data_IF_958283412107
#
_entry.id   IF_958283412107
#
_cell.length_a   1.000
_cell.length_b   1.000
_cell.length_c   1.000
_cell.angle_alpha   90.00
_cell.angle_beta   90.00
_cell.angle_gamma   90.00
#
_symmetry.space_group_name_H-M   'P 1'
#
loop_
_entity.id
_entity.type
_entity.pdbx_description
1 polymer ?
#
# COMPACT_ATOMS: atom_id res chain seq x y z
N UNK A 1 1.05 13.74 9.55
CA UNK A 1 0.95 15.22 10.40
C UNK A 1 0.66 14.54 12.18
N UNK A 2 1.25 13.33 12.28
CA UNK A 2 1.24 12.72 13.65
C UNK A 2 2.05 13.30 14.47
N UNK A 3 3.10 13.30 14.18
CA UNK A 3 4.41 13.49 14.58
C UNK A 3 5.63 14.92 13.93
N UNK A 4 5.87 15.41 14.20
CA UNK A 4 6.81 16.45 13.69
C UNK A 4 8.21 15.89 13.70
N UNK A 5 9.10 15.94 12.27
CA UNK A 5 10.21 16.03 12.83
C UNK A 5 11.07 16.88 13.71
N UNK A 6 12.17 16.24 14.60
CA UNK A 6 13.03 17.54 15.39
C UNK A 6 13.76 18.23 14.62
N UNK A 7 14.08 17.30 13.29
CA UNK A 7 14.94 18.41 12.64
C UNK A 7 14.65 18.12 10.66
N UNK A 8 14.80 19.23 9.80
CA UNK A 8 14.12 18.50 8.42
C UNK A 8 13.18 19.65 8.26
N UNK A 9 12.82 18.86 7.40
CA UNK A 9 11.75 19.51 6.31
C UNK A 9 11.19 18.36 5.58
N UNK A 10 9.80 17.45 5.47
CA UNK A 10 9.00 16.99 4.74
C UNK A 10 8.02 17.91 4.46
N UNK A 11 8.29 17.53 2.68
CA UNK A 11 7.39 17.90 1.45
C UNK A 11 6.82 17.27 0.71
N UNK A 12 5.70 17.08 0.74
CA UNK A 12 4.73 16.31 -0.21
C UNK A 12 3.97 17.68 -2.04
N UNK A 13 4.13 17.10 -3.02
CA UNK A 13 4.27 17.67 -3.95
C UNK A 13 4.69 19.32 -4.10
N UNK A 14 5.67 19.20 -3.50
CA UNK A 14 6.37 20.26 -3.68
C UNK A 14 6.14 21.47 -1.89
N UNK A 15 5.60 21.31 -1.58
CA UNK A 15 4.90 22.14 -0.36
C UNK A 15 5.32 21.35 1.12
N UNK A 16 5.61 21.87 1.88
CA UNK A 16 5.79 21.50 3.17
C UNK A 16 4.49 21.21 3.49
N UNK A 17 4.70 19.91 4.62
CA UNK A 17 3.81 18.89 5.12
C UNK A 17 2.69 20.10 5.88
N UNK A 18 3.31 20.88 6.96
CA UNK A 18 2.04 21.95 7.48
C UNK A 18 1.30 22.55 6.83
N UNK A 19 2.07 22.65 5.72
CA UNK A 19 1.17 23.92 4.48
C UNK A 19 0.28 23.10 3.40
N UNK A 20 0.14 21.84 3.17
CA UNK A 20 -0.12 21.13 2.85
C UNK A 20 -1.31 20.21 2.98
N UNK A 21 -2.20 20.78 1.80
CA UNK A 21 -3.51 19.80 1.80
C UNK A 21 -3.55 18.31 1.42
N UNK A 22 -2.70 18.27 1.32
CA UNK A 22 -2.33 17.23 0.50
C UNK A 22 -2.97 15.75 1.02
N UNK A 23 -3.91 14.79 0.47
CA UNK A 23 -4.71 13.96 1.09
C UNK A 23 -3.62 12.53 1.10
N UNK A 24 -3.14 12.41 2.26
CA UNK A 24 -2.14 11.36 2.13
C UNK A 24 -3.23 10.02 2.77
N UNK A 25 -2.99 9.22 1.95
CA UNK A 25 -4.23 7.46 2.38
C UNK A 25 -3.16 7.16 3.48
N UNK A 26 -3.55 6.23 4.42
CA UNK A 26 -2.19 5.40 5.76
C UNK A 26 -3.04 4.07 5.66
N UNK A 27 -2.78 3.23 5.37
CA UNK A 27 -3.17 1.71 5.48
C UNK A 27 -1.92 1.42 6.30
N UNK A 28 -2.46 0.61 7.87
CA UNK A 28 -2.05 -0.06 8.69
C UNK A 28 -1.81 -1.13 8.66
N UNK A 29 -0.87 -1.91 9.29
CA UNK A 29 -0.54 -3.61 9.63
C UNK A 29 -1.48 -4.07 9.49
N UNK A 30 -2.51 -3.87 10.39
CA UNK A 30 -4.21 -5.10 10.02
C UNK A 30 -4.92 -3.79 9.46
N UNK A 31 -6.11 -4.53 8.53
CA UNK A 31 -6.84 -4.25 7.97
C UNK A 31 -7.96 -2.70 8.92
N UNK A 32 -7.89 -3.26 9.94
CA UNK A 32 -9.05 -1.93 11.30
C UNK A 32 -10.25 -2.43 10.37
N UNK A 33 -10.75 -2.89 9.80
CA UNK A 33 -12.45 -2.48 9.90
C UNK A 33 -12.93 -2.80 10.93
N UNK A 34 -13.92 -1.95 10.81
CA UNK A 34 -15.11 -1.91 12.22
C UNK A 34 -15.98 -3.13 12.12
N UNK A 35 -15.67 -4.15 12.92
CA UNK A 35 -16.43 -5.46 12.73
C UNK A 35 -17.58 -5.13 12.66
N UNK A 36 -18.43 -3.83 13.69
CA UNK A 36 -20.03 -3.84 13.89
C UNK A 36 -20.24 -2.64 12.14
N UNK A 37 -20.03 -2.48 11.15
CA UNK A 37 -19.94 -2.36 10.06
C UNK A 37 -19.94 -3.08 9.05
N UNK A 38 -20.76 -3.01 7.96
CA UNK A 38 -20.37 -3.33 6.88
C UNK A 38 -19.44 -3.22 5.86
N UNK A 39 -18.87 -4.14 4.87
CA UNK A 39 -17.64 -3.39 4.33
C UNK A 39 -17.97 -2.45 3.69
N UNK A 40 -19.46 -1.98 2.88
CA UNK A 40 -19.52 -1.07 2.39
C UNK A 40 -19.34 0.57 2.99
N UNK A 41 -19.91 0.24 4.39
CA UNK A 41 -19.82 1.33 5.57
C UNK A 41 -18.24 1.25 6.12
N UNK A 42 -17.75 0.40 5.97
CA UNK A 42 -16.23 0.30 6.13
C UNK A 42 -15.30 1.74 5.27
N UNK A 43 -15.56 1.16 4.04
CA UNK A 43 -15.04 2.27 2.82
C UNK A 43 -15.74 3.33 3.00
N UNK A 44 -16.66 3.40 2.95
CA UNK A 44 -17.26 5.15 2.86
C UNK A 44 -16.27 5.93 4.44
N UNK A 45 -16.18 5.63 5.44
CA UNK A 45 -15.81 5.98 6.62
C UNK A 45 -15.30 7.03 6.70
N UNK A 46 -14.02 7.13 5.80
CA UNK A 46 -13.35 8.78 5.56
C UNK A 46 -14.21 9.46 5.18
N UNK A 47 -14.83 9.14 4.17
CA UNK A 47 -15.84 10.20 3.45
C UNK A 47 -16.86 10.91 4.65
N UNK A 48 -17.47 10.14 5.50
CA UNK A 48 -18.53 10.44 6.80
C UNK A 48 -17.76 11.23 7.38
N UNK A 49 -16.45 11.05 8.10
CA UNK A 49 -15.85 11.66 8.87
C UNK A 49 -15.53 13.23 8.52
N UNK A 50 -14.72 13.30 6.86
CA UNK A 50 -14.57 14.32 6.32
C UNK A 50 -16.06 15.07 5.69
N UNK A 51 -17.07 14.39 5.94
CA UNK A 51 -18.39 15.36 5.23
C UNK A 51 -18.59 14.87 4.16
N UNK A 52 -17.60 14.58 3.23
CA UNK A 52 -17.73 14.51 1.65
C UNK A 52 -18.43 13.08 1.25
N UNK A 53 -19.73 12.36 1.73
CA UNK A 53 -20.34 11.86 1.19
C UNK A 53 -21.24 11.80 0.42
N UNK A 54 -21.75 12.27 -0.54
CA UNK A 54 -21.88 13.05 -1.80
C UNK A 54 -22.50 11.47 -2.96
N UNK A 55 -23.35 12.21 -3.78
CA UNK A 55 -23.67 10.78 -4.69
C UNK A 55 -22.65 10.44 -5.25
N UNK A 56 -21.48 11.32 -5.76
CA UNK A 56 -20.47 10.97 -6.55
C UNK A 56 -19.34 10.09 -6.57
N UNK A 57 -19.48 10.45 -4.50
CA UNK A 57 -18.03 9.93 -4.03
C UNK A 57 -18.82 8.31 -3.73
N UNK A 58 -20.04 8.14 -3.31
CA UNK A 58 -20.61 6.81 -3.13
C UNK A 58 -20.78 5.87 -4.27
N UNK A 59 -20.88 6.48 -5.76
CA UNK A 59 -20.97 5.65 -6.81
C UNK A 59 -19.13 5.29 -6.92
N UNK A 60 -18.64 6.26 -6.40
CA UNK A 60 -17.10 5.52 -6.87
C UNK A 60 -16.57 5.13 -5.91
N UNK A 61 -17.41 4.58 -4.78
CA UNK A 61 -17.19 3.30 -3.14
C UNK A 61 -17.42 2.42 -4.42
N UNK A 62 -18.63 2.35 -5.12
CA UNK A 62 -19.47 1.55 -5.68
C UNK A 62 -18.10 -0.03 -7.15
N UNK A 63 -17.89 1.66 -7.28
CA UNK A 63 -17.50 0.95 -8.93
C UNK A 63 -15.87 0.55 -8.00
N UNK A 64 -15.03 1.03 -7.38
CA UNK A 64 -13.99 0.14 -6.17
C UNK A 64 -14.25 -0.72 -5.66
N UNK A 65 -15.83 -0.95 -5.11
CA UNK A 65 -15.49 -2.47 -4.59
C UNK A 65 -16.14 -3.66 -6.15
N UNK A 66 -16.29 -2.76 -6.73
CA UNK A 66 -17.19 -3.95 -8.19
C UNK A 66 -15.29 -4.32 -8.52
N UNK A 67 -14.64 -3.05 -9.17
CA UNK A 67 -13.82 -3.40 -9.97
C UNK A 67 -12.37 -4.52 -9.25
N UNK A 68 -12.33 -4.55 -7.86
CA UNK A 68 -11.65 -5.14 -7.04
C UNK A 68 -12.19 -6.28 -6.39
N UNK A 69 -13.50 -6.81 -7.05
CA UNK A 69 -14.73 -8.24 -7.10
C UNK A 69 -15.21 -8.06 -5.69
N UNK A 70 -15.12 -6.99 -4.92
CA UNK A 70 -15.68 -6.85 -3.55
C UNK A 70 -17.09 -6.56 -3.57
N UNK A 71 -18.19 -6.27 -4.79
CA UNK A 71 -19.32 -5.77 -4.45
C UNK A 71 -20.53 -6.50 -4.18
N UNK A 72 -20.49 -7.69 -4.20
CA UNK A 72 -21.04 -8.70 -3.97
C UNK A 72 -21.16 -8.92 -1.87
N UNK A 73 -20.09 -8.55 -1.69
CA UNK A 73 -19.86 -8.45 0.12
C UNK A 73 -20.27 -6.85 0.26
N UNK A 74 -20.66 -6.54 0.05
CA UNK A 74 -20.50 -4.51 0.47
C UNK A 74 -21.62 -4.63 1.40
N UNK A 75 -22.70 -5.19 1.79
CA UNK A 75 -23.39 -5.87 2.71
C UNK A 75 -23.14 -6.30 3.76
N UNK A 76 -21.59 -7.53 3.58
CA UNK A 76 -21.30 -8.20 4.48
C UNK A 76 -20.40 -7.47 5.64
N UNK A 77 -20.22 -8.41 7.07
CA UNK A 77 -19.15 -7.68 7.93
C UNK A 77 -17.93 -8.04 7.24
N UNK A 78 -16.48 -7.37 8.40
CA UNK A 78 -15.20 -7.85 7.92
C UNK A 78 -15.18 -9.76 8.00
N UNK A 79 -15.76 -10.18 9.36
CA UNK A 79 -15.84 -11.80 9.97
C UNK A 79 -16.10 -12.68 9.13
N UNK A 80 -17.07 -12.23 8.05
CA UNK A 80 -17.30 -12.93 6.87
C UNK A 80 -16.22 -12.75 5.25
N UNK A 81 -15.49 -12.28 5.63
CA UNK A 81 -14.51 -12.15 4.49
C UNK A 81 -13.10 -12.66 4.66
N UNK A 82 -12.47 -13.33 3.64
CA UNK A 82 -10.65 -13.88 4.12
C UNK A 82 -10.03 -12.98 4.26
N UNK A 83 -9.03 -12.78 4.69
CA UNK A 83 -8.00 -12.15 4.63
C UNK A 83 -7.45 -10.98 3.65
N UNK A 84 -7.44 -11.57 2.66
CA UNK A 84 -7.25 -10.95 1.29
C UNK A 84 -8.13 -9.73 1.44
N UNK A 85 -9.73 -10.17 1.23
CA UNK A 85 -10.66 -9.52 0.86
C UNK A 85 -10.76 -8.41 1.55
N UNK A 86 -10.48 -8.52 3.17
CA UNK A 86 -10.64 -7.59 3.63
C UNK A 86 -9.02 -6.52 3.88
N UNK A 87 -8.05 -6.99 3.10
CA UNK A 87 -6.83 -6.11 2.83
C UNK A 87 -7.29 -5.25 1.56
N UNK A 88 -8.23 -5.54 0.80
CA UNK A 88 -8.69 -5.03 -0.37
C UNK A 88 -9.56 -4.01 0.10
N UNK A 89 -10.24 -4.60 1.00
CA UNK A 89 -11.56 -3.66 1.81
C UNK A 89 -11.13 -2.20 2.37
N UNK A 90 -9.89 -2.80 3.36
CA UNK A 90 -9.32 -1.99 3.48
C UNK A 90 -8.32 -0.59 2.90
N UNK A 91 -7.64 -1.23 1.64
CA UNK A 91 -7.37 -0.32 0.78
C UNK A 91 -8.10 0.73 -0.30
N UNK A 92 -9.26 -0.38 -0.82
CA UNK A 92 -10.28 0.39 -1.03
C UNK A 92 -10.48 1.98 -0.59
N UNK A 93 -11.09 1.52 0.90
CA UNK A 93 -11.05 2.74 1.73
C UNK A 93 -10.18 3.81 1.93
N UNK A 94 -9.06 3.08 1.67
CA UNK A 94 -7.82 4.24 1.78
C UNK A 94 -8.13 5.31 0.16
N UNK A 95 -8.21 4.77 -1.06
CA UNK A 95 -8.46 5.00 -2.34
C UNK A 95 -9.62 5.53 -2.59
N UNK A 96 -10.65 5.32 -1.87
CA UNK A 96 -11.91 6.54 -1.92
C UNK A 96 -11.78 7.88 -1.49
N UNK A 97 -10.82 8.05 -0.59
CA UNK A 97 -10.75 9.01 -0.63
C UNK A 97 -9.74 10.04 -1.83
N UNK A 98 -8.98 9.35 -2.78
CA UNK A 98 -8.28 10.00 -3.55
C UNK A 98 -7.23 10.29 -3.37
N UNK A 99 -6.45 9.81 -2.14
CA UNK A 99 -5.02 10.38 -2.05
C UNK A 99 -4.20 10.69 -2.97
N UNK A 100 -3.11 11.57 -2.75
CA UNK A 100 -2.19 11.84 -3.49
C UNK A 100 -0.97 11.13 -3.74
N UNK A 101 -0.87 10.43 -2.03
CA UNK A 101 0.43 9.75 -1.63
C UNK A 101 -0.23 8.64 -0.69
N UNK A 102 0.18 7.31 -0.98
CA UNK A 102 -0.35 6.11 0.04
C UNK A 102 0.91 5.61 0.93
N UNK A 103 0.71 5.47 2.24
CA UNK A 103 1.46 5.31 3.26
C UNK A 103 0.99 3.64 3.36
N UNK A 104 1.56 2.69 3.12
CA UNK A 104 1.74 1.19 3.14
C UNK A 104 2.68 0.66 4.42
N UNK A 105 1.45 0.23 5.47
CA UNK A 105 2.90 -0.43 6.89
C UNK A 105 2.78 -1.70 6.99
N UNK A 106 3.55 -2.27 6.42
CA UNK A 106 3.58 -3.70 6.58
C UNK A 106 1.99 -4.55 6.13
N UNK A 107 1.85 -4.07 5.05
CA UNK A 107 0.39 -4.12 4.63
C UNK A 107 -0.38 -5.67 4.54
N UNK A 108 0.71 -6.64 3.87
CA UNK A 108 0.77 -8.26 3.88
C UNK A 108 1.21 -9.15 4.74
N UNK A 109 1.74 -8.34 6.36
CA UNK A 109 2.39 -8.82 7.33
C UNK A 109 1.81 -10.65 7.85
N UNK A 110 0.09 -9.66 8.55
CA UNK A 110 -1.02 -10.63 8.35
C UNK A 110 -1.62 -12.01 7.76
N UNK A 111 -1.27 -11.78 6.58
CA UNK A 111 -1.83 -12.69 5.68
C UNK A 111 0.02 -14.13 5.69
N UNK A 112 -0.79 -15.23 5.46
CA UNK A 112 -0.14 -16.56 4.91
C UNK A 112 0.28 -16.12 3.92
N UNK A 113 1.52 -17.08 3.30
CA UNK A 113 2.11 -16.96 2.46
C UNK A 113 1.76 -16.80 0.79
N UNK A 114 0.98 -17.92 0.78
CA UNK A 114 0.09 -17.60 -0.75
C UNK A 114 -0.77 -16.83 -0.83
N UNK A 115 -1.67 -16.27 -0.16
CA UNK A 115 -2.61 -15.38 0.32
C UNK A 115 -1.54 -14.21 -0.06
N UNK A 116 -0.39 -13.74 0.69
CA UNK A 116 -0.01 -12.70 0.44
C UNK A 116 0.57 -12.43 -0.60
N UNK A 117 1.26 -13.54 -1.34
CA UNK A 117 1.74 -13.56 -3.11
C UNK A 117 0.25 -12.85 -4.17
N UNK A 118 -0.68 -13.50 -3.38
CA UNK A 118 -2.43 -13.00 -4.22
C UNK A 118 -2.21 -11.61 -4.01
N UNK A 119 -2.77 -11.41 -2.85
CA UNK A 119 -3.04 -9.55 -2.41
C UNK A 119 -1.93 -9.03 -2.74
N UNK A 120 -0.67 -9.04 -2.61
CA UNK A 120 0.17 -8.31 -3.15
C UNK A 120 0.02 -7.90 -4.13
N UNK A 121 -0.04 -8.93 -5.25
CA UNK A 121 0.23 -9.02 -7.09
C UNK A 121 -1.28 -7.95 -7.11
N UNK A 122 -2.69 -8.20 -6.83
CA UNK A 122 -3.78 -7.51 -6.70
C UNK A 122 -3.41 -5.73 -6.54
N UNK A 123 -3.05 -5.82 -5.21
CA UNK A 123 -2.64 -4.27 -4.65
C UNK A 123 -1.77 -3.37 -4.85
N UNK A 124 -0.82 -4.07 -6.07
CA UNK A 124 0.48 -3.67 -6.69
C UNK A 124 -0.24 -2.71 -8.04
N UNK A 125 -1.29 -3.98 -8.62
CA UNK A 125 -1.32 -3.64 -9.88
C UNK A 125 -2.77 -2.39 -9.48
N UNK A 126 -3.13 -2.23 -8.82
CA UNK A 126 -4.46 -1.43 -8.19
C UNK A 126 -3.81 -0.08 -8.34
N UNK A 127 -2.56 0.03 -7.57
CA UNK A 127 -2.27 1.22 -7.13
C UNK A 127 -1.68 1.74 -8.34
N UNK A 128 -0.88 1.08 -9.40
CA UNK A 128 -0.41 1.23 -10.44
C UNK A 128 -1.47 1.99 -11.26
N UNK A 129 -2.62 0.90 -11.62
CA UNK A 129 -3.62 1.45 -12.63
C UNK A 129 -4.44 2.50 -12.02
N UNK A 130 -4.50 2.76 -10.81
CA UNK A 130 -4.85 4.55 -10.21
C UNK A 130 -4.10 5.74 -10.47
N UNK A 131 -2.85 5.21 -10.62
CA UNK A 131 -1.57 6.06 -10.82
C UNK A 131 -1.38 6.98 -9.80
N UNK A 132 -1.25 5.98 -8.75
CA UNK A 132 -1.23 6.76 -7.23
C UNK A 132 0.54 6.63 -6.83
N UNK A 133 0.90 7.20 -6.35
CA UNK A 133 2.47 6.95 -5.38
C UNK A 133 2.40 6.43 -4.26
N UNK A 134 3.43 5.26 -3.55
CA UNK A 134 3.24 4.34 -2.83
C UNK A 134 4.41 4.66 -2.13
N UNK A 135 4.94 4.91 -0.62
CA UNK A 135 5.61 4.57 0.19
C UNK A 135 5.03 3.04 0.48
N UNK A 136 5.97 2.33 0.31
CA UNK A 136 5.60 0.77 1.40
C UNK A 136 6.78 0.64 2.15
N UNK A 137 6.32 0.34 3.17
CA UNK A 137 7.32 -0.44 4.42
C UNK A 137 7.00 -1.80 4.83
N UNK A 138 8.33 -2.20 4.66
CA UNK A 138 8.02 -3.58 4.57
C UNK A 138 9.42 -4.46 4.89
N UNK A 139 9.78 -5.39 5.54
CA UNK A 139 10.94 -6.12 6.06
C UNK A 139 11.24 -7.54 4.96
N UNK A 140 9.95 -7.63 4.08
CA UNK A 140 9.87 -8.74 3.13
C UNK A 140 10.42 -8.52 1.80
N UNK A 141 11.61 -8.89 1.33
CA UNK A 141 12.39 -8.82 0.61
C UNK A 141 11.93 -9.00 -1.09
N UNK A 142 11.10 -9.80 -1.15
CA UNK A 142 10.32 -10.31 -2.32
C UNK A 142 9.01 -9.40 -1.99
N UNK A 143 8.14 -8.64 -1.05
CA UNK A 143 7.29 -7.83 -1.28
C UNK A 143 8.04 -6.95 -2.15
N UNK A 144 9.02 -5.83 -1.28
CA UNK A 144 9.91 -4.61 -1.65
C UNK A 144 10.39 -5.08 -3.34
N UNK A 145 10.89 -5.84 -3.63
CA UNK A 145 11.75 -6.14 -5.01
C UNK A 145 10.41 -6.51 -5.88
N UNK A 146 8.96 -6.73 -5.99
CA UNK A 146 7.87 -7.44 -6.87
C UNK A 146 7.45 -6.20 -7.07
N UNK A 147 6.92 -4.93 -5.95
CA UNK A 147 6.14 -4.17 -5.81
C UNK A 147 6.54 -2.41 -5.99
N UNK A 148 7.90 -2.33 -5.75
CA UNK A 148 8.23 -1.19 -5.89
C UNK A 148 8.98 -1.01 -7.57
N UNK A 149 9.25 0.36 -7.26
CA UNK A 149 10.50 0.79 -8.54
C UNK A 149 11.58 1.49 -8.12
N UNK A 150 11.56 1.26 -6.51
CA UNK A 150 13.05 1.49 -5.88
C UNK A 150 12.83 0.87 -4.80
N UNK A 151 14.18 0.45 -3.77
CA UNK A 151 14.39 0.10 -2.58
C UNK A 151 14.89 1.27 -1.87
N UNK A 152 14.75 1.65 -0.81
CA UNK A 152 15.76 2.27 0.25
C UNK A 152 15.53 1.33 0.89
N UNK A 153 16.98 1.23 1.11
CA UNK A 153 17.59 0.33 2.45
C UNK A 153 17.94 1.28 3.54
N UNK A 154 17.30 0.94 5.28
CA UNK A 154 18.02 1.71 5.95
C UNK A 154 18.91 0.84 6.65
N UNK A 155 19.93 1.86 7.44
CA UNK A 155 20.90 1.23 8.30
C UNK A 155 20.11 0.88 9.63
N UNK A 156 21.27 0.69 10.84
CA UNK A 156 20.54 0.15 12.18
C UNK A 156 20.06 1.47 12.88
N UNK A 157 20.55 1.21 14.18
CA UNK A 157 19.72 2.76 15.13
C UNK A 157 21.15 3.70 15.59
N UNK A 158 20.65 4.78 15.78
CA UNK A 158 19.88 5.57 14.56
C UNK A 158 19.45 5.51 13.39
N UNK A 159 18.37 4.65 12.55
CA UNK A 159 18.47 5.21 11.13
C UNK A 159 18.45 6.37 10.29
N UNK A 160 19.76 5.44 9.41
CA UNK A 160 19.94 6.37 8.47
C UNK A 160 19.72 5.58 6.95
N UNK A 161 19.61 6.21 5.66
CA UNK A 161 19.70 5.71 4.31
C UNK A 161 21.19 5.52 4.04
N UNK A 162 21.18 4.24 3.92
CA UNK A 162 22.23 3.33 3.54
C UNK A 162 22.38 3.32 1.97
N UNK A 163 21.29 2.76 1.22
CA UNK A 163 21.24 2.85 -0.29
C UNK A 163 20.37 2.92 -0.60
N UNK A 164 20.03 3.23 -2.06
CA UNK A 164 18.92 3.45 -2.84
C UNK A 164 18.85 3.16 -4.19
N UNK A 165 18.24 1.58 -4.35
CA UNK A 165 18.05 0.81 -5.63
C UNK A 165 17.26 1.22 -6.59
N UNK A 166 17.74 1.63 -7.73
CA UNK A 166 16.40 1.69 -8.50
C UNK A 166 15.97 0.04 -8.97
N UNK A 167 14.99 -0.35 -9.49
CA UNK A 167 14.23 -1.93 -10.08
C UNK A 167 14.02 -1.62 -11.42
N UNK A 168 14.61 -2.26 -12.52
CA UNK A 168 14.87 -2.10 -13.38
C UNK A 168 14.62 -3.72 -14.07
N UNK A 169 13.21 -3.78 -14.36
CA UNK A 169 13.02 -5.23 -15.35
C UNK A 169 12.67 -5.12 -16.49
N UNK A 170 13.10 -5.73 -17.73
CA UNK A 170 12.99 -6.21 -19.07
C UNK A 170 11.89 -7.22 -19.05
N UNK A 171 10.46 -6.78 -18.78
CA UNK A 171 9.35 -7.58 -19.55
C UNK A 171 8.36 -6.79 -20.10
N UNK A 172 7.79 -7.77 -21.08
CA UNK A 172 6.41 -7.12 -21.69
C UNK A 172 5.53 -6.68 -21.08
N UNK A 173 5.16 -7.57 -19.76
CA UNK A 173 4.39 -7.08 -18.56
C UNK A 173 4.83 -6.81 -17.56
N UNK A 174 4.94 -5.51 -16.94
CA UNK A 174 5.41 -5.33 -15.48
C UNK A 174 4.46 -5.67 -14.13
N UNK A 175 4.00 -6.87 -13.94
CA UNK A 175 3.42 -6.98 -13.22
C UNK A 175 4.34 -7.68 -11.65
N UNK A 176 3.77 -7.52 -10.72
CA UNK A 176 4.49 -8.33 -9.75
C UNK A 176 5.04 -9.79 -9.46
N UNK A 177 3.93 -10.69 -10.11
CA UNK A 177 4.43 -11.86 -9.90
C UNK A 177 5.18 -12.31 -11.46
N UNK A 178 5.25 -11.25 -12.42
CA UNK A 178 6.32 -11.03 -14.00
C UNK A 178 7.59 -11.11 -13.42
N UNK A 179 7.53 -9.67 -12.09
CA UNK A 179 8.82 -9.71 -11.71
C UNK A 179 9.91 -11.03 -10.59
N UNK A 180 8.85 -11.42 -9.90
CA UNK A 180 8.99 -12.27 -9.33
C UNK A 180 9.98 -13.57 -10.07
N UNK A 181 9.13 -14.17 -11.11
CA UNK A 181 9.52 -14.78 -12.32
C UNK A 181 10.90 -14.07 -13.49
N UNK A 182 11.29 -12.78 -13.20
CA UNK A 182 12.25 -12.50 -14.12
C UNK A 182 13.94 -13.05 -13.26
N UNK A 183 15.03 -12.97 -13.78
CA UNK A 183 16.12 -13.06 -13.88
C UNK A 183 17.05 -12.40 -13.14
N UNK A 184 15.92 -10.83 -13.05
CA UNK A 184 17.16 -9.71 -12.26
C UNK A 184 16.78 -9.74 -10.70
N UNK A 185 14.75 -10.55 -10.58
CA UNK A 185 14.63 -10.46 -9.11
C UNK A 185 15.76 -11.40 -8.49
N UNK A 186 16.24 -12.14 -8.41
CA UNK A 186 17.56 -12.91 -7.69
C UNK A 186 18.44 -12.19 -7.66
N UNK A 187 19.04 -11.14 -8.93
CA UNK A 187 19.92 -10.40 -8.69
C UNK A 187 19.92 -9.31 -7.30
N UNK A 188 18.47 -8.56 -7.76
CA UNK A 188 18.13 -7.63 -7.03
C UNK A 188 18.38 -8.50 -5.64
N UNK A 189 17.80 -9.70 -4.77
CA UNK A 189 17.28 -10.17 -3.85
C UNK A 189 18.88 -10.63 -3.16
N UNK A 190 19.89 -10.45 -3.97
CA UNK A 190 20.99 -11.22 -3.31
C UNK A 190 21.46 -10.02 -2.81
N UNK A 191 21.88 -8.78 -4.01
CA UNK A 191 22.27 -7.60 -3.63
C UNK A 191 21.22 -6.89 -2.28
N UNK A 192 20.30 -6.73 -2.11
CA UNK A 192 19.61 -5.66 -0.99
C UNK A 192 20.24 -6.71 0.11
N UNK A 193 20.01 -8.32 0.17
CA UNK A 193 20.27 -9.53 1.17
C UNK A 193 21.93 -8.88 2.10
N UNK A 194 22.70 -8.99 1.04
CA UNK A 194 23.81 -8.70 0.97
C UNK A 194 23.62 -7.04 2.08
N UNK A 195 23.81 -6.02 1.75
CA UNK A 195 23.61 -4.94 2.25
C UNK A 195 23.20 -4.83 3.64
N UNK A 196 21.73 -5.94 3.80
CA UNK A 196 20.77 -5.58 5.56
C UNK A 196 22.17 -6.82 5.94
N UNK A 197 22.65 -7.41 5.65
CA UNK A 197 23.37 -8.23 6.52
C UNK A 197 25.13 -7.74 6.80
N UNK A 198 25.61 -6.58 6.22
CA UNK A 198 26.75 -6.13 5.95
C UNK A 198 27.14 -5.47 7.52
N UNK A 199 26.07 -5.83 8.71
CA UNK A 199 26.64 -5.06 9.79
C UNK A 199 26.69 -5.67 10.92
N UNK A 200 26.86 -6.91 10.65
CA UNK A 200 27.54 -8.44 11.35
C UNK A 200 29.08 -8.30 10.83
#
# INVERSE_FOLDING_TARGET
GLLEPEKGLIKINGKYLKESTTNVGYMLQHDELFEWRTIYNNVVLGLEIQHMLTARTRQRAHELLDLYGLRQFEASRPSELSGGMRQRAALIRTLVLEPDLLLLDEPFSALDYQTRLTVGDDIGQIIRKEGKSALLVTHDLSEAISLADRVIILSGRPATIRQTIPLIFDLDADTPLNRRNAPEFKTYFNLIWKELNTDE
#
